data_IF_118666178209
#
_entry.id   IF_118666178209
#
_cell.length_a   1.000
_cell.length_b   1.000
_cell.length_c   1.000
_cell.angle_alpha   90.00
_cell.angle_beta   90.00
_cell.angle_gamma   90.00
#
_symmetry.space_group_name_H-M   'P 1'
#
loop_
_entity.id
_entity.type
_entity.pdbx_description
1 polymer ?
#
# COMPACT_ATOMS: atom_id res chain seq x y z
N UNK A 1 -2.77 -48.64 -6.26
CA UNK A 1 -3.89 -48.44 -5.40
C UNK A 1 -2.68 -47.09 -4.34
N UNK A 2 -3.12 -45.55 -4.47
CA UNK A 2 -2.21 -44.62 -3.58
C UNK A 2 -1.16 -43.98 -3.72
N UNK A 3 -0.89 -42.99 -5.02
CA UNK A 3 -0.47 -41.72 -5.21
C UNK A 3 -1.14 -40.72 -5.13
N UNK A 4 -2.18 -40.77 -5.09
CA UNK A 4 -3.19 -39.44 -5.47
C UNK A 4 -3.64 -38.23 -4.28
N UNK A 5 -2.45 -38.48 -3.16
CA UNK A 5 -3.22 -37.55 -1.89
C UNK A 5 -2.08 -36.03 -1.66
N UNK A 6 -1.46 -36.25 -2.49
CA UNK A 6 -0.44 -35.08 -2.28
C UNK A 6 -0.09 -34.14 -2.45
N UNK A 7 -0.63 -34.00 -3.59
CA UNK A 7 -0.60 -32.60 -4.69
C UNK A 7 -2.34 -31.86 -4.39
N UNK A 8 -3.12 -31.87 -4.10
CA UNK A 8 -4.15 -31.46 -3.82
C UNK A 8 -4.49 -30.82 -2.71
N UNK A 9 -3.49 -30.53 -1.73
CA UNK A 9 -3.43 -29.59 -0.75
C UNK A 9 -2.35 -28.61 -1.00
N UNK A 10 -1.60 -28.47 -1.88
CA UNK A 10 -0.66 -27.74 -2.20
C UNK A 10 -1.84 -26.62 -3.20
N UNK A 11 -2.63 -27.40 -4.13
CA UNK A 11 -3.33 -26.19 -4.70
C UNK A 11 -4.48 -25.66 -4.03
N UNK A 12 -4.93 -26.13 -3.11
CA UNK A 12 -6.01 -25.39 -2.19
C UNK A 12 -5.64 -24.26 -1.84
N UNK A 13 -4.34 -24.56 -1.09
CA UNK A 13 -3.77 -23.78 -0.33
C UNK A 13 -3.58 -22.36 -1.47
N UNK A 14 -2.82 -22.68 -2.49
CA UNK A 14 -2.37 -21.49 -3.62
C UNK A 14 -3.47 -20.86 -4.13
N UNK A 15 -4.78 -21.75 -4.26
CA UNK A 15 -6.02 -21.06 -4.92
C UNK A 15 -6.79 -19.80 -3.88
N UNK A 16 -6.08 -20.03 -2.68
CA UNK A 16 -6.76 -19.13 -1.72
C UNK A 16 -6.21 -17.75 -1.49
N UNK A 17 -4.25 -18.15 -1.64
CA UNK A 17 -3.75 -17.32 -1.87
C UNK A 17 -3.69 -16.16 -3.28
N UNK A 18 -4.32 -17.02 -4.45
CA UNK A 18 -4.55 -16.28 -5.55
C UNK A 18 -6.11 -15.62 -5.46
N UNK A 19 -6.97 -16.30 -4.81
CA UNK A 19 -8.06 -15.71 -4.88
C UNK A 19 -7.95 -14.45 -4.23
N UNK A 20 -7.62 -14.66 -3.19
CA UNK A 20 -7.25 -12.84 -1.80
C UNK A 20 -6.37 -12.08 -2.89
N UNK A 21 -5.05 -12.47 -3.39
CA UNK A 21 -4.47 -11.65 -4.24
C UNK A 21 -5.84 -10.62 -5.34
N UNK A 22 -6.70 -11.82 -6.40
CA UNK A 22 -7.46 -11.42 -7.17
C UNK A 22 -8.65 -10.49 -6.57
N UNK A 23 -9.12 -10.81 -4.99
CA UNK A 23 -9.85 -9.97 -4.48
C UNK A 23 -9.26 -8.98 -4.31
N UNK A 24 -7.49 -8.31 -3.43
CA UNK A 24 -7.39 -7.49 -3.46
C UNK A 24 -6.93 -6.58 -4.69
N UNK A 25 -7.00 -6.61 -5.69
CA UNK A 25 -6.56 -6.10 -6.66
C UNK A 25 -8.29 -5.79 -7.66
N UNK A 26 -8.85 -6.24 -7.03
CA UNK A 26 -10.34 -6.23 -7.84
C UNK A 26 -10.79 -4.97 -8.28
N UNK A 27 -10.64 -3.62 -8.01
CA UNK A 27 -10.84 -3.07 -8.01
C UNK A 27 -10.17 -1.83 -8.96
N UNK A 28 -8.77 -2.09 -9.84
CA UNK A 28 -8.13 -1.09 -10.52
C UNK A 28 -7.65 -2.16 -11.76
N UNK A 29 -7.79 -2.40 -12.77
CA UNK A 29 -7.73 -2.70 -14.08
C UNK A 29 -7.02 -4.23 -14.51
N UNK A 30 -6.18 -5.06 -12.99
CA UNK A 30 -5.95 -6.35 -13.46
C UNK A 30 -7.07 -7.78 -14.10
N UNK A 31 -8.08 -7.36 -13.53
CA UNK A 31 -9.39 -8.31 -14.12
C UNK A 31 -10.22 -7.83 -15.43
N UNK A 32 -10.13 -6.51 -15.32
CA UNK A 32 -10.37 -5.72 -16.62
C UNK A 32 -9.52 -6.43 -17.83
N UNK A 33 -8.25 -6.36 -17.63
CA UNK A 33 -7.34 -6.56 -18.82
C UNK A 33 -7.26 -7.35 -19.58
N UNK A 34 -7.45 -8.56 -18.56
CA UNK A 34 -7.00 -10.22 -19.22
C UNK A 34 -8.30 -10.55 -19.30
N UNK A 35 -9.59 -10.15 -19.32
CA UNK A 35 -11.03 -10.22 -19.64
C UNK A 35 -11.04 -9.68 -20.97
N UNK A 36 -10.22 -8.45 -21.19
CA UNK A 36 -10.72 -7.58 -22.25
C UNK A 36 -9.79 -7.70 -23.50
N UNK A 37 -8.57 -8.86 -23.38
CA UNK A 37 -7.98 -9.27 -23.92
C UNK A 37 -8.70 -10.16 -25.01
N UNK A 38 -9.55 -11.20 -24.13
CA UNK A 38 -10.02 -12.52 -24.54
C UNK A 38 -11.28 -11.72 -25.31
N UNK A 39 -11.89 -10.82 -24.80
CA UNK A 39 -13.30 -10.35 -25.51
C UNK A 39 -13.10 -9.64 -26.84
N UNK A 40 -11.82 -8.59 -27.58
CA UNK A 40 -12.16 -7.84 -27.94
C UNK A 40 -11.22 -8.75 -29.27
N UNK A 41 -10.30 -9.94 -28.99
CA UNK A 41 -9.70 -10.36 -30.49
C UNK A 41 -10.55 -11.99 -30.72
N UNK A 42 -11.31 -12.45 -30.39
CA UNK A 42 -11.77 -14.01 -30.55
C UNK A 42 -10.78 -14.68 -30.89
N UNK A 43 -9.58 -14.39 -29.98
CA UNK A 43 -8.57 -15.72 -29.95
C UNK A 43 -8.73 -16.62 -28.81
N UNK A 44 -7.97 -18.06 -29.14
CA UNK A 44 -8.23 -18.96 -28.04
C UNK A 44 -8.03 -18.20 -26.74
N UNK A 45 -8.92 -18.28 -25.80
CA UNK A 45 -8.88 -17.94 -24.41
C UNK A 45 -7.82 -18.59 -24.01
N UNK A 46 -7.23 -19.75 -24.07
CA UNK A 46 -6.68 -20.89 -23.35
C UNK A 46 -5.32 -20.82 -23.68
N UNK A 47 -4.83 -20.48 -24.98
CA UNK A 47 -3.76 -20.61 -25.76
C UNK A 47 -3.26 -19.46 -26.76
N UNK A 48 -3.07 -18.23 -26.41
CA UNK A 48 -2.51 -17.39 -27.05
C UNK A 48 -1.20 -16.83 -27.79
N UNK A 49 -1.39 -17.24 -28.87
CA UNK A 49 0.28 -17.21 -29.40
C UNK A 49 1.21 -15.95 -29.15
N UNK A 50 2.32 -15.99 -29.06
CA UNK A 50 3.17 -15.17 -28.79
C UNK A 50 2.70 -13.72 -29.90
N UNK A 51 2.47 -13.69 -30.95
CA UNK A 51 1.89 -12.61 -31.45
C UNK A 51 0.75 -11.88 -31.51
N UNK A 52 -0.04 -12.69 -30.73
CA UNK A 52 -1.50 -12.18 -30.43
C UNK A 52 -1.05 -10.90 -29.00
N UNK A 53 -0.55 -11.62 -28.38
CA UNK A 53 -0.14 -10.57 -26.76
C UNK A 53 0.46 -9.46 -27.16
N UNK A 54 1.92 -9.84 -28.18
CA UNK A 54 2.31 -8.77 -28.45
C UNK A 54 1.85 -7.53 -29.24
N UNK A 55 1.09 -7.78 -30.09
CA UNK A 55 -0.51 -7.05 -30.45
C UNK A 55 -1.60 -6.28 -29.56
N UNK A 56 -1.37 -6.87 -28.71
CA UNK A 56 -2.40 -6.80 -27.56
C UNK A 56 -1.58 -5.71 -26.53
N UNK A 57 -0.32 -5.60 -26.03
CA UNK A 57 0.80 -4.77 -25.62
C UNK A 57 0.74 -3.50 -26.75
N UNK A 58 0.79 -4.05 -28.12
CA UNK A 58 0.99 -2.63 -28.86
C UNK A 58 0.05 -1.66 -29.09
N UNK A 59 -1.62 -2.34 -28.71
CA UNK A 59 -2.24 -1.60 -28.94
C UNK A 59 -2.61 -0.47 -27.55
N UNK A 60 -2.16 -1.36 -26.92
CA UNK A 60 -2.58 -0.50 -25.32
C UNK A 60 -1.24 0.28 -25.52
N UNK A 61 -0.09 0.55 -25.96
CA UNK A 61 0.88 1.31 -26.32
C UNK A 61 -0.01 2.63 -27.16
N UNK A 62 0.00 2.32 -28.23
CA UNK A 62 -0.76 3.16 -29.05
C UNK A 62 -1.95 3.64 -28.33
N UNK A 63 -2.23 3.12 -27.55
CA UNK A 63 -3.63 3.83 -26.72
C UNK A 63 -3.37 5.28 -25.68
N UNK A 64 -1.78 5.57 -25.64
CA UNK A 64 -1.37 6.11 -24.91
C UNK A 64 -0.93 5.75 -23.13
N UNK A 65 -0.85 4.78 -23.31
CA UNK A 65 -0.66 4.16 -21.78
C UNK A 65 0.62 3.65 -21.49
N UNK A 66 1.09 4.26 -20.36
CA UNK A 66 2.52 3.93 -19.74
C UNK A 66 3.38 3.04 -19.61
N UNK A 67 4.57 2.58 -19.97
CA UNK A 67 5.25 1.18 -19.76
C UNK A 67 4.79 0.50 -18.52
N UNK A 68 4.73 1.23 -17.33
CA UNK A 68 3.98 0.31 -16.19
C UNK A 68 2.53 0.07 -16.19
N UNK A 69 1.70 0.72 -17.03
CA UNK A 69 0.42 0.10 -17.42
C UNK A 69 0.07 -1.26 -18.12
N UNK A 70 1.16 -0.54 -19.77
CA UNK A 70 1.33 -2.10 -20.29
C UNK A 70 2.26 -3.30 -19.29
N UNK A 71 3.31 -2.92 -18.66
CA UNK A 71 4.00 -3.92 -17.97
C UNK A 71 2.80 -5.21 -17.13
N UNK A 72 1.90 -4.18 -16.27
CA UNK A 72 0.76 -4.92 -15.48
C UNK A 72 0.00 -5.14 -16.32
N UNK A 73 -0.32 -4.90 -17.52
CA UNK A 73 -1.33 -5.84 -18.26
C UNK A 73 -0.46 -7.05 -18.85
N UNK A 74 0.67 -7.26 -19.31
CA UNK A 74 1.47 -8.27 -19.79
C UNK A 74 1.66 -8.99 -18.74
N UNK A 75 2.39 -8.69 -17.24
CA UNK A 75 2.29 -9.51 -15.95
C UNK A 75 0.85 -10.24 -15.87
N UNK A 76 -0.22 -9.39 -15.84
CA UNK A 76 -2.14 -10.30 -15.96
C UNK A 76 -2.09 -11.42 -17.61
N UNK A 77 -1.67 -10.80 -17.88
CA UNK A 77 -1.77 -11.79 -19.63
C UNK A 77 -1.08 -13.29 -18.96
N UNK A 78 0.37 -12.85 -18.84
CA UNK A 78 0.95 -14.15 -18.21
C UNK A 78 0.48 -15.02 -17.30
N UNK A 79 0.01 -14.57 -15.97
CA UNK A 79 -0.39 -15.06 -15.12
C UNK A 79 -1.76 -16.13 -15.38
N UNK A 80 -2.56 -15.27 -16.06
CA UNK A 80 -3.53 -16.29 -16.67
C UNK A 80 -2.79 -17.16 -18.25
N UNK A 81 -2.21 -16.90 -18.27
CA UNK A 81 -1.73 -18.34 -19.88
C UNK A 81 -1.19 -19.08 -18.71
N UNK A 82 0.25 -18.71 -18.30
CA UNK A 82 0.70 -20.04 -17.39
C UNK A 82 -0.38 -21.14 -16.53
N UNK A 83 -1.01 -20.39 -16.15
CA UNK A 83 -2.08 -21.43 -15.18
C UNK A 83 -2.88 -22.75 -16.10
N UNK A 84 -2.67 -22.02 -17.26
CA UNK A 84 -3.64 -22.90 -18.34
C UNK A 84 -2.55 -23.63 -19.17
N UNK A 85 -1.70 -23.50 -19.68
CA UNK A 85 -0.69 -23.71 -20.63
C UNK A 85 0.82 -24.25 -19.76
N UNK A 86 0.78 -24.18 -18.41
CA UNK A 86 1.79 -24.09 -17.81
C UNK A 86 3.39 -23.49 -18.65
N UNK A 87 3.25 -23.23 -19.28
CA UNK A 87 3.93 -22.27 -20.30
C UNK A 87 4.37 -20.75 -19.71
N UNK A 88 5.87 -20.75 -19.53
CA UNK A 88 6.24 -18.96 -19.07
C UNK A 88 6.32 -18.46 -20.06
N UNK A 89 5.62 -18.03 -21.17
CA UNK A 89 5.29 -16.63 -21.66
C UNK A 89 6.35 -15.26 -22.23
N UNK A 90 6.15 -15.33 -20.58
CA UNK A 90 6.98 -14.26 -19.97
C UNK A 90 8.23 -14.32 -20.11
N UNK A 91 8.90 -15.29 -20.13
CA UNK A 91 10.10 -15.34 -20.46
C UNK A 91 10.73 -15.65 -21.95
N UNK A 92 10.06 -15.44 -23.06
CA UNK A 92 9.88 -15.23 -24.33
C UNK A 92 10.88 -14.10 -24.52
N UNK A 93 11.90 -14.10 -25.67
CA UNK A 93 13.03 -13.30 -26.00
C UNK A 93 12.04 -12.18 -26.34
N UNK A 94 11.15 -12.49 -27.78
CA UNK A 94 10.60 -11.13 -27.96
C UNK A 94 9.70 -10.14 -27.36
N UNK A 95 9.19 -11.19 -26.27
CA UNK A 95 7.89 -9.91 -25.18
C UNK A 95 9.32 -8.93 -24.58
N UNK A 96 10.62 -10.24 -23.97
CA UNK A 96 11.26 -8.72 -23.39
C UNK A 96 12.00 -7.53 -24.45
N UNK A 97 12.28 -8.11 -25.22
CA UNK A 97 12.75 -7.00 -26.55
C UNK A 97 11.31 -6.16 -26.89
N UNK A 98 10.56 -6.39 -26.61
CA UNK A 98 9.08 -5.27 -27.13
C UNK A 98 9.26 -3.94 -26.17
N UNK A 99 9.00 -4.89 -24.95
CA UNK A 99 8.73 -4.51 -23.35
C UNK A 99 10.10 -2.93 -22.71
N UNK A 100 11.33 -3.96 -23.23
CA UNK A 100 12.62 -3.30 -23.80
C UNK A 100 12.62 -1.73 -24.59
N UNK A 101 11.59 -1.83 -25.98
CA UNK A 101 11.53 -1.75 -26.93
C UNK A 101 10.20 -0.10 -26.26
N UNK A 102 9.22 -0.73 -25.49
CA UNK A 102 8.77 0.76 -24.94
C UNK A 102 9.11 1.41 -23.85
N UNK A 103 10.07 1.17 -23.19
CA UNK A 103 11.01 1.85 -21.91
C UNK A 103 12.03 2.85 -22.81
N UNK A 104 12.14 2.17 -24.19
CA UNK A 104 13.22 3.32 -24.72
C UNK A 104 12.63 4.46 -25.50
N UNK A 105 11.14 4.18 -26.01
CA UNK A 105 10.93 4.73 -26.70
C UNK A 105 9.84 5.88 -25.56
N UNK A 106 9.97 5.68 -23.85
CA UNK A 106 8.96 6.52 -23.25
C UNK A 106 9.48 5.63 -21.92
N UNK A 107 10.82 6.08 -21.68
CA UNK A 107 11.02 5.48 -20.05
C UNK A 107 10.29 6.07 -18.89
N UNK A 108 10.09 5.24 -18.14
CA UNK A 108 9.60 5.74 -16.90
C UNK A 108 10.77 6.37 -15.51
N UNK A 109 10.18 7.76 -15.83
CA UNK A 109 11.60 8.56 -14.61
C UNK A 109 10.68 8.21 -13.36
N UNK A 110 11.39 8.61 -12.49
CA UNK A 110 11.13 9.10 -11.67
C UNK A 110 10.06 10.21 -11.06
N UNK A 111 8.96 10.13 -10.85
CA UNK A 111 8.20 11.05 -10.58
C UNK A 111 8.49 12.20 -9.82
N UNK A 112 9.71 12.21 -8.78
CA UNK A 112 10.28 13.58 -8.04
C UNK A 112 11.69 13.16 -8.15
N UNK A 113 12.47 14.48 -8.68
CA UNK A 113 13.91 14.59 -8.65
C UNK A 113 14.40 14.96 -7.58
N UNK A 114 13.65 15.10 -6.72
CA UNK A 114 14.18 16.05 -5.57
C UNK A 114 13.41 15.34 -4.38
N UNK A 115 13.92 15.42 -2.91
CA UNK A 115 12.63 15.47 -1.99
C UNK A 115 13.00 16.68 -0.98
N UNK A 116 11.64 16.69 -0.67
CA UNK A 116 10.84 18.19 0.53
C UNK A 116 11.86 18.59 1.13
N UNK A 117 11.90 19.59 1.41
CA UNK A 117 12.94 20.04 2.74
C UNK A 117 11.81 19.99 4.17
N UNK A 118 12.45 19.11 4.79
CA UNK A 118 12.18 18.21 5.91
C UNK A 118 11.80 19.57 7.41
N UNK A 119 12.59 20.70 7.10
CA UNK A 119 12.72 21.52 8.02
C UNK A 119 11.67 22.23 8.01
N UNK A 120 11.05 22.99 6.55
CA UNK A 120 9.89 23.69 6.89
C UNK A 120 8.18 23.34 7.26
N UNK A 121 9.14 21.64 7.00
CA UNK A 121 7.44 21.27 7.98
C UNK A 121 7.82 20.81 9.61
N UNK A 122 9.27 21.13 10.27
CA UNK A 122 9.18 20.58 11.26
C UNK A 122 9.14 22.53 11.93
N UNK A 123 9.92 23.23 11.16
CA UNK A 123 9.11 24.74 11.85
C UNK A 123 7.95 24.89 11.99
N UNK A 124 6.90 24.63 11.09
CA UNK A 124 5.79 24.78 11.03
C UNK A 124 4.62 24.33 12.24
N UNK A 125 5.51 22.80 12.45
CA UNK A 125 4.85 22.22 13.38
C UNK A 125 5.36 22.68 14.67
N UNK A 126 6.09 23.34 15.09
CA UNK A 126 6.96 23.52 16.06
C UNK A 126 5.80 25.07 16.22
N UNK A 127 5.37 25.83 15.46
CA UNK A 127 4.36 26.64 15.90
C UNK A 127 2.81 25.97 16.64
N UNK A 128 2.51 24.98 16.48
CA UNK A 128 1.83 24.65 16.63
C UNK A 128 1.06 23.71 18.03
N UNK A 129 1.75 24.93 19.51
CA UNK A 129 1.61 24.29 20.44
C UNK A 129 0.92 24.75 21.47
N UNK A 130 0.32 26.27 21.38
CA UNK A 130 -0.41 26.60 22.01
C UNK A 130 -1.59 26.66 21.84
N UNK A 131 -2.79 26.07 22.94
CA UNK A 131 -4.09 26.17 22.14
C UNK A 131 -4.66 25.19 21.13
N UNK A 132 -3.49 24.14 20.51
CA UNK A 132 -3.78 23.60 19.20
C UNK A 132 -5.02 22.76 19.66
N UNK A 133 -6.06 22.90 18.17
CA UNK A 133 -7.47 22.14 18.29
C UNK A 133 -7.06 20.51 17.90
N UNK A 134 -7.99 19.66 18.08
CA UNK A 134 -7.73 18.31 18.64
C UNK A 134 -7.49 17.56 17.02
N UNK A 135 -8.02 18.36 15.81
CA UNK A 135 -7.77 18.38 14.56
C UNK A 135 -6.04 18.38 14.11
N UNK A 136 -5.50 19.52 14.32
CA UNK A 136 -4.08 20.27 14.18
C UNK A 136 -3.29 19.32 14.92
N UNK A 137 -3.71 18.81 16.48
CA UNK A 137 -3.20 17.75 17.00
C UNK A 137 -2.94 16.40 16.27
N UNK A 138 -4.12 15.79 15.46
CA UNK A 138 -4.28 14.57 14.91
C UNK A 138 -3.17 14.60 13.78
N UNK A 139 -3.32 16.07 12.92
CA UNK A 139 -2.15 16.14 11.54
C UNK A 139 -0.61 16.05 12.34
N UNK A 140 -0.60 16.77 13.36
CA UNK A 140 0.21 16.74 13.57
C UNK A 140 0.86 15.86 14.07
N UNK A 141 0.37 14.48 15.10
CA UNK A 141 1.00 13.33 15.20
C UNK A 141 1.29 12.57 14.21
N UNK A 142 0.14 12.89 13.11
CA UNK A 142 0.64 12.11 11.95
C UNK A 142 1.95 12.09 11.24
N UNK A 143 2.28 13.55 11.42
CA UNK A 143 3.29 14.18 10.18
C UNK A 143 4.43 13.50 11.13
N UNK A 144 4.43 13.96 12.31
CA UNK A 144 5.66 13.32 13.66
C UNK A 144 6.03 11.87 13.60
N UNK A 145 4.73 10.94 12.96
CA UNK A 145 5.17 9.57 13.50
C UNK A 145 5.41 9.30 12.12
N UNK A 146 4.91 9.72 10.63
CA UNK A 146 5.16 9.69 9.37
C UNK A 146 6.89 9.71 9.49
N UNK A 147 7.25 11.02 10.02
CA UNK A 147 8.47 11.50 9.59
C UNK A 147 10.12 10.89 10.59
N UNK A 148 9.56 10.24 11.72
CA UNK A 148 10.23 9.20 12.31
C UNK A 148 10.66 7.82 12.03
N UNK A 149 9.26 7.48 11.76
CA UNK A 149 9.26 6.12 11.39
C UNK A 149 9.40 5.57 10.25
N UNK A 150 9.40 6.53 8.90
CA UNK A 150 9.13 5.82 7.45
C UNK A 150 8.21 5.37 7.07
N UNK A 151 7.26 4.84 8.35
CA UNK A 151 6.11 4.01 7.93
C UNK A 151 5.27 4.37 6.58
N UNK A 152 4.76 3.64 5.44
CA UNK A 152 3.35 4.13 4.49
C UNK A 152 2.28 4.57 6.06
N UNK A 153 1.32 5.34 5.09
CA UNK A 153 0.01 6.02 5.65
C UNK A 153 -0.80 4.74 6.42
N UNK A 154 -0.81 3.98 5.24
CA UNK A 154 -1.65 2.75 5.56
C UNK A 154 -1.53 1.74 6.84
N UNK A 155 0.63 1.49 7.75
CA UNK A 155 0.51 1.24 8.91
C UNK A 155 0.29 2.32 9.64
N UNK A 156 0.63 3.59 9.93
CA UNK A 156 0.39 4.60 10.49
C UNK A 156 -1.41 4.49 10.97
N UNK A 157 -2.45 4.07 9.86
CA UNK A 157 -3.57 3.66 10.05
C UNK A 157 -4.27 2.69 11.41
N UNK A 158 -3.31 1.83 10.85
CA UNK A 158 -3.20 0.42 11.77
C UNK A 158 -2.68 0.62 13.21
N UNK A 159 -2.18 1.73 13.69
CA UNK A 159 -1.86 1.46 14.63
C UNK A 159 -3.14 1.59 15.63
N UNK A 160 -3.11 0.68 16.61
CA UNK A 160 -3.65 0.41 17.61
C UNK A 160 -3.17 0.60 19.50
N UNK A 161 -4.27 1.36 19.99
CA UNK A 161 -3.56 1.56 21.31
C UNK A 161 -3.70 0.92 22.28
N UNK A 162 -4.30 -0.69 22.08
CA UNK A 162 -4.02 -1.64 23.36
C UNK A 162 -2.42 -2.39 22.85
N UNK A 163 -1.91 -2.13 21.92
CA UNK A 163 -0.63 -2.33 21.42
C UNK A 163 0.88 -1.18 21.34
N UNK A 164 0.26 -0.75 21.79
CA UNK A 164 1.39 0.22 22.16
C UNK A 164 1.70 0.68 23.74
N UNK A 165 2.87 0.75 23.89
CA UNK A 165 3.78 0.24 24.68
C UNK A 165 4.36 2.03 25.35
N UNK A 166 3.04 2.86 25.71
CA UNK A 166 3.80 3.88 25.99
C UNK A 166 4.76 4.57 27.63
N UNK A 167 5.96 5.02 27.64
CA UNK A 167 6.39 4.85 28.86
C UNK A 167 6.86 6.88 28.52
N UNK A 168 6.98 7.04 29.87
CA UNK A 168 7.74 8.58 29.83
C UNK A 168 8.59 9.20 29.17
N UNK A 169 9.21 8.32 28.51
CA UNK A 169 10.55 8.74 27.35
C UNK A 169 10.33 8.31 26.27
N UNK A 170 9.97 7.14 26.02
CA UNK A 170 9.17 6.64 24.74
C UNK A 170 8.57 5.59 24.11
N UNK A 171 8.15 5.62 23.07
CA UNK A 171 6.81 4.72 22.54
C UNK A 171 7.37 3.20 22.02
N UNK A 172 6.56 1.90 22.50
CA UNK A 172 6.72 0.58 21.60
C UNK A 172 5.65 0.99 20.66
N UNK A 173 5.57 0.55 19.49
CA UNK A 173 4.29 -0.16 18.71
C UNK A 173 4.64 -1.12 17.90
N UNK A 174 3.51 -2.25 18.18
CA UNK A 174 3.48 -3.03 17.86
C UNK A 174 2.12 -2.83 17.11
N UNK A 175 2.53 -3.59 15.66
CA UNK A 175 1.44 -4.16 14.73
C UNK A 175 0.90 -5.74 14.75
N UNK A 176 -0.20 -5.75 14.86
CA UNK A 176 -0.60 -7.57 15.27
C UNK A 176 -2.02 -7.53 14.27
N UNK A 177 -1.80 -6.60 12.71
CA UNK A 177 -2.74 -6.70 11.74
C UNK A 177 -1.51 -7.21 10.21
N UNK A 178 -1.76 -7.57 9.74
CA UNK A 178 -1.33 -7.98 8.47
C UNK A 178 -0.56 -7.08 7.74
N UNK A 179 -0.19 -6.64 7.69
CA UNK A 179 0.26 -5.24 6.22
C UNK A 179 1.26 -5.98 5.48
N UNK A 180 1.64 -5.31 4.38
CA UNK A 180 1.66 -5.24 3.45
C UNK A 180 3.43 -6.39 3.02
N UNK A 181 3.82 -5.91 4.08
CA UNK A 181 5.06 -6.43 4.29
C UNK A 181 5.31 -7.99 5.27
N UNK A 182 3.84 -8.19 5.80
CA UNK A 182 3.70 -9.20 6.55
C UNK A 182 3.67 -10.57 5.57
N UNK A 183 4.73 -11.66 5.70
CA UNK A 183 4.45 -13.02 5.23
C UNK A 183 4.44 -13.84 6.38
N UNK A 184 4.50 -15.15 5.81
CA UNK A 184 4.37 -16.19 6.77
C UNK A 184 5.75 -16.55 7.58
N UNK A 185 5.85 -16.70 9.02
CA UNK A 185 6.97 -17.08 9.72
C UNK A 185 7.45 -15.68 9.46
N UNK A 186 7.22 -14.70 8.98
CA UNK A 186 8.01 -13.38 9.69
C UNK A 186 6.85 -12.07 10.01
N UNK A 187 7.35 -12.01 10.96
CA UNK A 187 6.45 -10.47 11.84
C UNK A 187 7.32 -9.31 11.59
N UNK A 188 6.71 -8.34 11.44
CA UNK A 188 7.31 -7.04 11.23
C UNK A 188 7.87 -6.66 12.73
N UNK A 189 8.94 -5.95 12.73
CA UNK A 189 9.64 -5.42 13.70
C UNK A 189 9.20 -4.29 14.23
N UNK A 190 9.01 -4.57 15.97
CA UNK A 190 8.79 -3.55 16.96
C UNK A 190 9.06 -1.90 16.49
N UNK A 191 8.57 -0.89 16.71
CA UNK A 191 8.81 0.17 15.79
C UNK A 191 8.60 1.29 17.39
N UNK A 192 10.87 1.33 17.81
CA UNK A 192 10.64 1.79 19.46
C UNK A 192 11.09 3.05 18.39
N UNK A 193 10.29 4.08 19.86
CA UNK A 193 10.17 5.90 19.52
C UNK A 193 11.11 5.79 21.01
N UNK A 194 11.75 7.03 20.83
CA UNK A 194 12.68 7.99 22.49
C UNK A 194 11.84 9.07 21.79
N UNK A 195 12.33 9.71 22.97
CA UNK A 195 11.41 11.35 23.28
C UNK A 195 12.45 12.11 22.71
N UNK A 196 12.24 13.36 21.82
CA UNK A 196 13.04 14.13 21.49
C UNK A 196 13.27 15.17 22.48
N UNK A 197 14.62 14.85 23.10
CA UNK A 197 14.94 15.54 24.27
C UNK A 197 15.68 17.49 23.51
N UNK A 198 16.02 17.83 23.28
CA UNK A 198 16.30 19.43 22.15
C UNK A 198 15.02 19.73 22.52
N UNK A 199 13.83 19.25 21.88
CA UNK A 199 12.93 20.15 20.98
C UNK A 199 11.57 19.26 22.07
N UNK A 200 10.57 19.75 22.09
CA UNK A 200 9.43 18.76 22.87
C UNK A 200 8.45 19.16 21.92
N UNK A 201 8.36 20.54 21.14
CA UNK A 201 7.40 20.96 20.43
C UNK A 201 6.90 20.08 19.16
N UNK A 202 8.22 19.45 18.85
CA UNK A 202 8.31 18.55 17.89
C UNK A 202 8.82 16.79 18.38
N UNK A 203 8.78 16.46 19.71
CA UNK A 203 8.47 15.62 20.23
C UNK A 203 7.15 14.35 19.71
N UNK A 204 7.42 13.24 18.95
CA UNK A 204 6.23 12.42 19.09
C UNK A 204 5.79 11.89 20.24
N UNK A 205 6.85 11.55 21.67
CA UNK A 205 6.14 11.02 22.66
C UNK A 205 5.16 11.50 23.21
N UNK A 206 5.94 13.15 23.35
CA UNK A 206 5.10 13.74 23.74
C UNK A 206 3.58 14.21 23.10
N UNK A 207 3.51 14.46 21.50
CA UNK A 207 2.37 14.86 21.41
C UNK A 207 1.44 13.52 21.46
N UNK A 208 1.68 12.26 21.69
CA UNK A 208 1.02 11.39 21.72
C UNK A 208 0.58 11.44 22.88
N UNK A 209 1.30 11.87 24.00
CA UNK A 209 0.56 11.62 25.58
C UNK A 209 -0.65 12.36 25.21
N UNK A 210 -0.73 14.06 25.00
CA UNK A 210 -1.42 14.62 24.87
C UNK A 210 -2.32 14.51 23.61
N UNK A 211 -2.42 14.01 22.91
CA UNK A 211 -3.38 13.11 21.90
C UNK A 211 -4.06 12.56 22.50
N UNK A 212 -3.73 11.14 23.29
CA UNK A 212 -4.43 9.80 23.98
C UNK A 212 -5.20 10.32 25.20
N UNK A 213 -4.87 11.86 25.87
CA UNK A 213 -5.39 12.12 27.23
C UNK A 213 -6.60 12.60 26.40
N UNK A 214 -6.51 13.72 25.49
CA UNK A 214 -7.66 14.31 24.51
C UNK A 214 -8.95 13.72 24.34
N UNK A 215 -8.42 12.69 23.89
CA UNK A 215 -8.63 11.63 23.21
C UNK A 215 -9.89 10.56 23.75
N UNK A 216 -9.17 10.17 24.73
CA UNK A 216 -10.01 9.11 26.14
C UNK A 216 -10.90 8.76 26.18
N UNK A 217 -11.78 10.34 26.86
CA UNK A 217 -13.27 10.23 26.71
C UNK A 217 -13.81 10.06 25.22
N UNK A 218 -13.71 10.48 24.30
CA UNK A 218 -14.15 10.42 22.62
C UNK A 218 -13.85 8.51 22.09
N UNK A 219 -13.27 7.85 23.13
CA UNK A 219 -12.72 6.41 22.56
C UNK A 219 -13.65 5.71 22.94
N UNK A 220 -14.39 5.68 23.51
CA UNK A 220 -15.11 5.20 23.96
C UNK A 220 -15.33 3.07 23.59
N UNK A 221 -15.41 1.88 22.78
CA UNK A 221 -15.11 1.01 22.67
C UNK A 221 -13.63 0.94 21.51
N UNK A 222 -13.82 2.09 20.82
CA UNK A 222 -12.41 2.24 19.74
C UNK A 222 -11.11 2.13 19.72
N UNK A 223 -10.18 1.07 19.65
CA UNK A 223 -9.22 0.86 20.05
C UNK A 223 -7.69 1.42 18.63
N UNK A 224 -8.51 2.17 17.63
CA UNK A 224 -7.63 2.17 16.31
C UNK A 224 -7.10 3.59 16.91
N UNK A 225 -5.57 4.34 17.06
CA UNK A 225 -5.02 5.14 17.82
C UNK A 225 -5.67 6.41 16.65
N UNK A 226 -5.95 6.83 15.78
CA UNK A 226 -6.75 8.09 14.86
C UNK A 226 -7.73 7.84 15.18
N UNK A 227 -8.95 8.53 15.49
CA UNK A 227 -10.19 8.74 15.48
C UNK A 227 -11.05 10.14 14.04
N UNK A 228 -12.23 9.84 13.38
CA UNK A 228 -12.57 10.76 12.60
C UNK A 228 -13.25 11.82 13.04
N UNK A 229 -12.78 13.06 12.42
CA UNK A 229 -13.49 14.26 13.25
C UNK A 229 -14.82 14.05 13.26
N UNK A 230 -15.50 13.46 12.30
CA UNK A 230 -17.04 13.84 12.36
C UNK A 230 -17.83 13.26 13.41
N UNK A 231 -18.94 13.77 14.25
CA UNK A 231 -20.08 12.31 14.82
C UNK A 231 -20.35 11.41 14.11
N UNK A 232 -20.51 10.31 14.46
CA UNK A 232 -20.14 9.72 15.79
C UNK A 232 -18.75 9.40 15.47
N UNK A 233 -17.54 9.50 16.21
CA UNK A 233 -16.07 9.54 16.20
C UNK A 233 -15.71 8.25 16.08
N UNK A 234 -15.97 7.72 14.67
CA UNK A 234 -15.34 6.05 14.25
C UNK A 234 -13.99 6.49 13.78
N UNK A 235 -13.35 5.30 13.68
CA UNK A 235 -12.03 4.35 13.38
C UNK A 235 -12.19 5.50 12.26
N UNK A 236 -10.16 5.94 11.40
CA UNK A 236 -10.63 6.80 10.52
C UNK A 236 -9.90 5.47 9.49
N UNK A 237 -10.48 5.35 8.28
CA UNK A 237 -10.73 4.67 7.45
C UNK A 237 -9.56 5.49 6.41
N UNK A 238 -8.90 4.82 5.50
CA UNK A 238 -7.87 4.91 4.43
C UNK A 238 -7.95 6.12 3.83
N UNK A 239 -8.86 7.19 3.65
CA UNK A 239 -9.47 7.41 3.05
C UNK A 239 -9.40 9.36 3.57
N UNK A 240 -10.25 9.47 4.85
CA UNK A 240 -10.58 11.00 5.24
C UNK A 240 -9.27 11.61 5.93
N UNK A 241 -8.40 11.35 6.31
CA UNK A 241 -7.04 12.18 6.66
C UNK A 241 -6.38 13.07 5.84
N UNK A 242 -6.67 12.38 4.44
CA UNK A 242 -6.34 12.80 3.10
C UNK A 242 -7.09 14.40 2.99
N UNK A 243 -8.27 13.31 2.52
CA UNK A 243 -9.56 14.59 2.41
C UNK A 243 -9.07 15.82 2.93
N UNK A 244 -9.08 15.96 4.57
CA UNK A 244 -8.52 17.40 5.40
C UNK A 244 -7.00 17.99 4.60
N UNK A 245 -6.27 17.06 4.09
CA UNK A 245 -5.33 18.42 4.00
C UNK A 245 -5.31 18.82 2.46
N UNK A 246 -6.31 18.07 1.65
CA UNK A 246 -6.79 19.08 0.48
C UNK A 246 -7.41 20.07 0.52
N UNK A 247 -7.53 20.32 1.75
CA UNK A 247 -9.09 21.50 2.17
C UNK A 247 -7.69 22.87 2.21
N UNK A 248 -6.86 22.81 2.40
CA UNK A 248 -5.80 23.67 2.82
C UNK A 248 -4.93 24.47 1.33
#
# INVERSE_FOLDING_TARGET
MCEGGVISRGYRHHHQFMERFYQKNSRGHISKSGCFFVTKKKTDRFNPSVNNVLNFLLELHLNGLGYSAVNTAESAVFSFVYLITNVQIGKHFHVKQFMKGIFNKKPVLPRYNCTWNVEIVLSLLKTWNKDITLINLTFKLAMLLALKTGQRMQSIFLIDTRKLELDRYSVKIRYGDFLKQTRPGYQLPEIFIEAFKPDYRICVVHTLHEYLERTNKLRFNNTQLFLSFQKPYKPVKRVPLLSGLNKF
#
